data_IF_670053426250
#
_entry.id   IF_670053426250
#
_cell.length_a   1.000
_cell.length_b   1.000
_cell.length_c   1.000
_cell.angle_alpha   90.00
_cell.angle_beta   90.00
_cell.angle_gamma   90.00
#
_symmetry.space_group_name_H-M   'P 1'
#
loop_
_entity.id
_entity.type
_entity.pdbx_description
1 polymer ?
#
# COMPACT_ATOMS: atom_id res chain seq x y z
N UNK A 1 27.51 -9.75 6.02
CA UNK A 1 28.81 -11.10 5.74
C UNK A 1 29.27 -12.43 6.35
N UNK A 2 28.48 -13.36 6.13
CA UNK A 2 28.67 -14.74 7.14
C UNK A 2 27.86 -15.68 5.84
N UNK A 3 28.45 -16.03 4.66
CA UNK A 3 27.79 -16.77 4.60
C UNK A 3 28.33 -18.60 4.77
N UNK A 4 27.30 -19.24 4.92
CA UNK A 4 26.97 -20.98 5.67
C UNK A 4 26.88 -21.62 4.36
N UNK A 5 27.74 -22.76 3.98
CA UNK A 5 28.11 -23.46 3.03
C UNK A 5 27.18 -24.81 3.19
N UNK A 6 26.58 -25.16 2.45
CA UNK A 6 26.06 -26.34 2.19
C UNK A 6 26.89 -27.47 1.77
N UNK A 7 27.63 -28.42 2.64
CA UNK A 7 28.35 -29.47 1.83
C UNK A 7 27.42 -30.70 1.50
N UNK A 8 27.97 -30.99 0.31
CA UNK A 8 27.51 -32.07 -0.37
C UNK A 8 28.27 -33.41 -0.08
N UNK A 9 27.65 -34.46 0.52
CA UNK A 9 28.44 -36.31 0.83
C UNK A 9 28.20 -36.80 -0.43
N UNK A 10 29.20 -37.20 -0.93
CA UNK A 10 29.04 -38.20 -1.43
C UNK A 10 29.54 -39.34 -0.71
N UNK A 11 28.99 -40.39 -1.43
CA UNK A 11 28.56 -41.71 -1.05
C UNK A 11 29.68 -43.00 -1.67
N UNK A 12 30.78 -43.21 -1.31
CA UNK A 12 31.29 -43.70 -2.01
C UNK A 12 30.58 -45.33 -1.27
N UNK A 13 30.46 -46.40 -2.69
CA UNK A 13 30.47 -47.86 -2.27
C UNK A 13 31.63 -48.42 -2.11
N UNK A 14 31.90 -49.20 -0.46
CA UNK A 14 32.67 -50.17 -0.33
C UNK A 14 32.49 -51.46 -0.28
N UNK A 15 32.39 -52.74 -0.90
CA UNK A 15 32.22 -54.18 -0.64
C UNK A 15 33.39 -54.48 0.73
N UNK A 16 33.14 -55.08 1.64
CA UNK A 16 33.91 -55.95 2.57
C UNK A 16 33.65 -56.38 3.93
N UNK A 17 33.23 -57.90 4.07
CA UNK A 17 32.66 -57.96 4.52
C UNK A 17 33.37 -58.95 5.49
N UNK A 18 33.23 -59.00 6.90
CA UNK A 18 33.68 -59.11 8.44
C UNK A 18 32.87 -58.68 9.63
N UNK A 19 32.36 -59.79 10.23
CA UNK A 19 31.65 -60.02 11.49
C UNK A 19 31.51 -59.47 12.43
N UNK A 20 30.64 -59.64 13.51
CA UNK A 20 30.37 -58.94 14.72
C UNK A 20 30.47 -57.85 15.62
N UNK A 21 29.59 -57.81 16.57
CA UNK A 21 29.18 -57.43 17.64
C UNK A 21 28.15 -55.79 17.43
N UNK A 22 27.19 -56.01 17.93
CA UNK A 22 26.37 -55.26 18.31
C UNK A 22 26.40 -54.42 19.53
N UNK A 23 26.57 -53.10 18.99
CA UNK A 23 26.40 -51.95 19.91
C UNK A 23 25.32 -51.31 19.69
N UNK A 24 24.29 -51.70 20.48
CA UNK A 24 22.92 -50.48 20.98
C UNK A 24 23.34 -49.36 21.55
N UNK A 25 23.75 -48.15 20.09
CA UNK A 25 23.51 -47.18 20.04
C UNK A 25 22.26 -46.43 20.04
N UNK A 26 21.19 -46.90 21.38
CA UNK A 26 20.09 -45.85 21.14
C UNK A 26 20.50 -44.59 20.94
N UNK A 27 20.15 -44.14 19.36
CA UNK A 27 19.74 -43.23 18.87
C UNK A 27 18.59 -42.13 19.79
N UNK A 28 18.54 -41.35 21.03
CA UNK A 28 17.99 -40.69 21.43
C UNK A 28 17.26 -39.40 20.73
N UNK A 29 16.45 -40.06 20.22
CA UNK A 29 14.76 -38.78 19.42
C UNK A 29 15.32 -38.01 20.59
N UNK A 30 16.13 -36.59 20.16
CA UNK A 30 15.40 -35.53 21.39
C UNK A 30 14.09 -35.02 20.83
N UNK A 31 13.19 -35.21 21.69
CA UNK A 31 11.69 -34.93 21.69
C UNK A 31 11.90 -33.61 20.89
N UNK A 32 11.36 -32.65 20.52
CA UNK A 32 11.33 -31.45 20.13
C UNK A 32 10.36 -31.01 20.66
N UNK A 33 10.21 -30.32 21.91
CA UNK A 33 9.03 -30.01 22.85
C UNK A 33 8.95 -28.65 21.93
N UNK A 34 7.68 -28.36 21.07
CA UNK A 34 7.20 -27.40 20.64
C UNK A 34 7.16 -26.13 21.55
N UNK A 35 8.15 -25.64 22.00
CA UNK A 35 6.98 -24.70 23.29
C UNK A 35 6.10 -23.87 22.70
N UNK A 36 5.25 -23.54 23.45
CA UNK A 36 4.48 -22.42 23.29
C UNK A 36 4.50 -20.89 23.21
N UNK A 37 4.95 -20.42 22.00
CA UNK A 37 5.54 -18.99 22.43
C UNK A 37 4.39 -18.12 22.68
N UNK A 38 4.10 -17.03 23.30
CA UNK A 38 3.47 -16.12 23.14
C UNK A 38 4.46 -14.26 23.19
N UNK A 39 4.38 -13.51 21.78
CA UNK A 39 5.22 -12.46 22.08
C UNK A 39 6.78 -12.89 22.43
N UNK A 40 7.26 -14.64 22.26
CA UNK A 40 8.09 -14.69 22.34
C UNK A 40 8.78 -15.20 23.52
N UNK A 41 7.73 -15.72 24.53
CA UNK A 41 7.84 -16.17 26.00
C UNK A 41 6.85 -16.92 26.26
N UNK A 42 7.61 -17.93 26.74
CA UNK A 42 7.19 -18.90 27.40
C UNK A 42 5.61 -19.12 27.99
N UNK A 43 4.79 -19.45 27.57
CA UNK A 43 3.23 -19.28 27.91
C UNK A 43 2.88 -19.77 28.55
N UNK A 44 3.43 -21.73 28.44
CA UNK A 44 2.87 -22.48 29.96
C UNK A 44 3.91 -22.12 31.18
N UNK A 45 4.77 -21.32 31.38
CA UNK A 45 5.25 -20.76 32.22
C UNK A 45 4.88 -19.80 33.42
N UNK A 46 3.30 -19.49 32.47
CA UNK A 46 2.72 -18.15 33.02
C UNK A 46 1.26 -18.47 33.51
N UNK A 47 0.88 -17.24 34.88
CA UNK A 47 -0.45 -16.93 34.17
C UNK A 47 -0.21 -16.10 33.74
N UNK A 48 -1.71 -15.80 32.43
CA UNK A 48 -1.93 -14.87 31.64
C UNK A 48 -3.03 -13.90 31.70
N UNK A 49 -3.02 -12.99 31.67
CA UNK A 49 -4.42 -12.13 31.38
C UNK A 49 -4.09 -11.17 30.59
N UNK A 50 -5.47 -10.40 30.11
CA UNK A 50 -5.40 -9.88 28.58
C UNK A 50 -6.25 -8.55 29.19
N UNK A 51 -6.23 -7.08 29.26
CA UNK A 51 -6.59 -6.21 29.48
C UNK A 51 -6.62 -4.73 28.19
N UNK A 52 -7.38 -4.29 28.56
CA UNK A 52 -7.38 -2.74 27.76
C UNK A 52 -7.09 -1.49 28.22
N UNK A 53 -6.54 -0.84 27.53
CA UNK A 53 -5.99 0.60 28.09
C UNK A 53 -7.15 1.19 28.51
N UNK A 54 -7.81 2.02 29.25
CA UNK A 54 -8.81 2.50 29.95
C UNK A 54 -8.84 4.00 29.25
N UNK A 55 -9.44 4.85 29.34
CA UNK A 55 -9.38 6.28 28.75
C UNK A 55 -8.94 6.79 30.12
N UNK A 56 -7.74 7.79 29.94
CA UNK A 56 -6.77 8.28 30.88
C UNK A 56 -5.74 7.23 31.85
N UNK A 57 -5.77 6.09 31.73
CA UNK A 57 -5.04 5.16 32.40
C UNK A 57 -3.45 5.45 32.08
N UNK A 58 -2.85 5.42 32.72
CA UNK A 58 -0.91 5.37 32.47
C UNK A 58 -0.38 4.28 32.98
N UNK A 59 0.18 3.33 32.37
CA UNK A 59 1.88 2.89 32.47
C UNK A 59 1.53 2.27 33.76
N UNK A 60 2.06 3.09 34.64
CA UNK A 60 2.48 3.44 36.00
C UNK A 60 0.87 2.75 37.01
N UNK A 61 -0.37 2.72 36.78
CA UNK A 61 -1.35 2.79 37.35
C UNK A 61 -1.71 0.96 37.05
N UNK A 62 -1.61 0.57 35.85
CA UNK A 62 -1.27 -0.69 35.57
C UNK A 62 -0.61 -1.21 36.06
N UNK A 63 0.56 -1.27 35.82
CA UNK A 63 2.41 -2.06 36.66
C UNK A 63 1.71 -2.40 38.20
N UNK A 64 1.13 -0.73 38.80
CA UNK A 64 0.62 -0.84 40.59
C UNK A 64 -0.65 -1.78 40.95
N UNK A 65 -1.37 -1.86 39.37
CA UNK A 65 -1.79 -2.62 40.11
C UNK A 65 -1.51 -4.32 39.71
N UNK A 66 -0.90 -4.35 39.59
CA UNK A 66 0.04 -6.11 39.72
C UNK A 66 1.09 -5.79 41.25
N UNK A 67 1.31 -4.79 41.48
CA UNK A 67 2.48 -4.60 43.05
C UNK A 67 3.32 -3.80 42.12
N UNK A 68 4.03 -4.11 41.40
CA UNK A 68 5.15 -3.11 40.75
C UNK A 68 5.41 -1.81 41.42
N UNK A 69 6.40 -1.55 42.06
CA UNK A 69 6.34 -0.28 42.83
C UNK A 69 6.78 1.14 42.03
N UNK A 70 6.95 1.97 42.55
CA UNK A 70 7.26 3.20 41.53
C UNK A 70 8.89 3.39 41.56
N UNK A 71 9.55 2.53 42.17
CA UNK A 71 11.14 3.26 41.91
C UNK A 71 11.38 2.07 40.88
N UNK A 72 10.67 0.83 40.53
CA UNK A 72 10.47 0.38 39.55
C UNK A 72 9.70 0.85 38.65
N UNK A 73 8.79 1.26 38.48
CA UNK A 73 8.27 2.22 37.21
C UNK A 73 8.92 2.96 36.63
N UNK A 74 9.55 4.10 37.54
CA UNK A 74 10.26 5.10 37.23
C UNK A 74 11.96 4.50 36.48
N UNK A 75 12.42 3.48 36.89
CA UNK A 75 13.40 2.72 36.21
C UNK A 75 13.26 2.02 34.50
N UNK A 76 12.02 1.73 34.59
CA UNK A 76 11.17 1.40 33.27
C UNK A 76 10.80 2.71 32.39
N UNK A 77 10.38 3.47 32.84
CA UNK A 77 10.22 4.86 31.87
C UNK A 77 11.61 5.50 31.73
N UNK A 78 12.84 4.77 32.10
CA UNK A 78 13.90 5.67 31.64
C UNK A 78 14.65 4.77 31.11
N UNK A 79 14.04 3.28 30.99
CA UNK A 79 14.85 2.38 29.95
C UNK A 79 14.30 2.25 28.62
N UNK A 80 12.91 2.70 28.67
CA UNK A 80 11.69 2.57 27.96
C UNK A 80 12.43 4.13 26.49
N UNK A 81 12.33 5.24 27.05
CA UNK A 81 12.52 6.46 26.87
C UNK A 81 12.72 6.68 25.45
N UNK A 82 13.92 5.62 24.93
CA UNK A 82 14.36 5.81 23.74
C UNK A 82 13.71 5.07 22.44
N UNK A 83 13.14 3.92 23.01
CA UNK A 83 12.58 2.77 21.87
C UNK A 83 10.88 3.09 22.32
N UNK A 84 10.14 3.27 23.67
CA UNK A 84 8.96 3.53 23.34
C UNK A 84 8.34 4.44 24.87
N UNK A 85 8.09 5.42 25.10
CA UNK A 85 7.95 6.34 26.10
C UNK A 85 6.80 5.60 26.71
N UNK A 86 6.65 5.46 28.13
CA UNK A 86 5.73 4.73 29.17
C UNK A 86 4.48 6.04 28.96
N UNK A 87 4.55 6.73 28.37
CA UNK A 87 3.12 7.97 27.82
C UNK A 87 2.83 7.76 26.87
N UNK A 88 3.54 7.12 25.77
CA UNK A 88 3.08 6.59 24.58
C UNK A 88 2.01 5.15 23.97
N UNK A 89 1.22 5.22 25.10
CA UNK A 89 0.10 4.10 25.12
C UNK A 89 -1.02 5.16 25.23
N UNK A 90 -2.29 4.67 24.37
CA UNK A 90 -3.26 4.84 23.89
C UNK A 90 -4.65 3.80 24.28
N UNK A 91 -5.86 4.74 24.92
CA UNK A 91 -6.85 3.96 25.02
C UNK A 91 -7.53 3.47 24.48
N UNK A 92 -7.58 1.96 24.66
CA UNK A 92 -8.36 0.95 23.34
C UNK A 92 -7.42 0.25 22.91
N UNK A 93 -6.28 0.16 23.48
CA UNK A 93 -4.74 -0.93 22.80
C UNK A 93 -4.86 -1.71 24.01
N UNK A 94 -4.96 -2.95 23.62
CA UNK A 94 -4.68 -4.12 23.93
C UNK A 94 -3.47 -4.10 25.07
N UNK A 95 -3.12 -5.20 26.59
CA UNK A 95 -2.06 -5.40 26.46
C UNK A 95 -2.58 -7.01 27.42
N UNK A 96 -0.98 -7.48 27.48
CA UNK A 96 -1.21 -8.74 28.20
C UNK A 96 -0.21 -9.11 29.00
N UNK A 97 -0.61 -9.59 30.48
CA UNK A 97 0.87 -9.60 31.78
C UNK A 97 0.72 -10.87 31.39
N UNK A 98 1.77 -11.56 31.84
CA UNK A 98 2.61 -12.34 32.13
C UNK A 98 2.71 -12.63 33.94
N UNK A 99 2.90 -13.56 34.42
CA UNK A 99 2.48 -13.50 36.03
C UNK A 99 2.97 -14.97 36.17
N UNK A 100 3.95 -14.80 36.89
CA UNK A 100 4.42 -16.05 37.42
C UNK A 100 4.63 -16.18 38.77
N UNK A 101 4.10 -17.25 39.24
CA UNK A 101 3.91 -17.84 41.63
C UNK A 101 5.46 -17.88 41.67
N UNK A 102 5.54 -17.54 42.42
CA UNK A 102 6.88 -18.34 43.35
C UNK A 102 6.55 -19.22 43.98
N UNK A 103 7.87 -19.96 44.77
CA UNK A 103 7.46 -21.30 45.82
C UNK A 103 6.77 -21.18 47.14
N UNK A 104 6.51 -19.55 46.86
CA UNK A 104 5.73 -19.07 48.41
C UNK A 104 4.17 -18.88 47.52
N UNK A 105 4.17 -19.22 46.29
CA UNK A 105 2.19 -18.63 45.89
C UNK A 105 2.38 -17.07 45.51
N UNK A 106 3.25 -16.86 46.00
CA UNK A 106 3.16 -15.25 45.57
C UNK A 106 3.21 -14.57 44.11
N UNK A 107 2.59 -13.91 43.82
CA UNK A 107 2.38 -13.12 42.40
C UNK A 107 3.30 -12.51 42.23
N UNK A 108 3.94 -12.70 40.65
CA UNK A 108 4.98 -11.46 40.29
C UNK A 108 4.55 -11.00 39.17
N UNK A 109 4.36 -10.17 38.85
CA UNK A 109 4.69 -9.68 37.43
C UNK A 109 6.13 -9.73 36.71
N UNK A 110 6.29 -10.90 35.49
CA UNK A 110 7.76 -10.47 34.90
C UNK A 110 7.60 -9.69 33.54
N UNK A 111 6.21 -9.47 32.80
CA UNK A 111 6.50 -9.03 31.83
C UNK A 111 5.08 -8.48 31.36
N UNK A 112 4.95 -7.52 30.94
CA UNK A 112 3.78 -7.03 30.29
C UNK A 112 4.01 -6.37 28.99
N UNK A 113 3.01 -7.07 28.25
CA UNK A 113 3.35 -6.78 26.72
C UNK A 113 1.97 -5.62 26.31
N UNK A 114 2.37 -4.54 25.53
CA UNK A 114 1.92 -3.65 25.12
C UNK A 114 1.46 -3.66 23.70
N UNK A 115 0.67 -3.92 23.06
CA UNK A 115 0.22 -3.54 21.59
C UNK A 115 -0.22 -2.39 20.92
N UNK A 116 0.95 -2.04 20.60
CA UNK A 116 0.67 -0.54 19.28
C UNK A 116 -0.53 -0.59 18.50
N UNK A 117 -0.05 -1.73 17.82
CA UNK A 117 -1.00 -1.50 16.60
C UNK A 117 -1.20 -2.96 16.78
N UNK A 118 -2.17 -3.52 15.32
CA UNK A 118 -2.28 -5.17 14.86
C UNK A 118 -1.14 -5.73 14.74
N UNK A 119 0.27 -5.38 14.46
CA UNK A 119 1.35 -5.96 13.93
C UNK A 119 2.47 -5.65 14.94
N UNK A 120 2.53 -4.62 15.68
CA UNK A 120 3.36 -3.90 16.60
C UNK A 120 3.43 -4.18 17.98
N UNK A 121 4.35 -4.43 18.83
CA UNK A 121 4.63 -5.21 20.22
C UNK A 121 5.02 -4.19 21.14
N UNK A 122 5.20 -3.57 22.52
CA UNK A 122 6.54 -3.38 22.82
C UNK A 122 5.98 -4.54 24.32
N UNK A 123 7.28 -5.55 24.59
CA UNK A 123 7.61 -6.20 25.94
C UNK A 123 8.66 -5.13 26.92
N UNK A 124 7.57 -5.45 28.13
CA UNK A 124 8.44 -4.67 29.11
C UNK A 124 8.33 -5.76 30.13
N UNK A 125 10.02 -5.86 30.43
CA UNK A 125 10.44 -7.51 31.17
C UNK A 125 10.75 -6.60 32.62
N UNK A 126 10.39 -7.40 33.90
CA UNK A 126 10.49 -7.13 35.12
C UNK A 126 10.85 -7.71 35.74
N UNK A 127 12.08 -8.41 35.82
CA UNK A 127 12.46 -9.62 35.78
C UNK A 127 12.91 -9.70 37.45
N UNK A 128 13.74 -8.42 38.03
CA UNK A 128 13.90 -7.81 39.27
C UNK A 128 13.12 -6.74 39.90
N UNK A 129 13.00 -6.04 40.41
CA UNK A 129 12.96 -4.90 41.20
C UNK A 129 14.17 -3.94 40.74
N UNK A 130 15.74 -4.60 40.46
CA UNK A 130 16.42 -3.66 39.73
C UNK A 130 16.84 -3.83 38.39
N UNK A 131 15.91 -5.08 37.63
CA UNK A 131 16.61 -5.06 36.32
C UNK A 131 15.07 -5.35 35.14
N UNK A 132 15.28 -4.10 34.59
CA UNK A 132 14.01 -3.59 33.44
C UNK A 132 14.83 -3.84 32.29
N UNK A 133 13.85 -4.58 31.15
CA UNK A 133 14.09 -4.24 29.51
C UNK A 133 12.55 -4.15 28.83
N UNK A 134 13.22 -3.14 27.83
CA UNK A 134 12.03 -2.74 26.73
C UNK A 134 12.57 -3.35 25.57
N UNK A 135 11.94 -4.01 24.83
CA UNK A 135 11.92 -4.74 23.61
C UNK A 135 10.61 -4.60 22.53
N UNK A 136 11.10 -4.07 21.13
CA UNK A 136 9.87 -3.89 20.56
C UNK A 136 9.76 -5.32 19.47
N UNK A 137 8.65 -5.84 19.57
CA UNK A 137 8.26 -6.69 18.67
C UNK A 137 7.52 -6.44 17.56
N UNK A 138 7.42 -7.33 16.88
CA UNK A 138 6.52 -7.62 15.48
C UNK A 138 5.57 -9.38 15.59
N UNK A 139 4.56 -9.19 15.63
CA UNK A 139 3.42 -10.59 15.29
C UNK A 139 3.87 -11.12 13.85
N UNK A 140 4.11 -12.07 13.64
CA UNK A 140 4.33 -12.67 12.66
C UNK A 140 3.16 -12.77 11.31
N UNK A 141 3.47 -12.32 10.17
CA UNK A 141 2.80 -11.77 9.25
C UNK A 141 2.20 -12.96 8.17
N UNK A 142 1.14 -13.59 8.21
CA UNK A 142 0.91 -14.87 7.38
C UNK A 142 0.35 -14.03 5.92
N UNK A 143 0.23 -15.02 5.19
CA UNK A 143 -0.26 -14.11 3.42
C UNK A 143 -1.10 -15.38 3.09
N UNK A 144 -2.23 -14.87 2.92
CA UNK A 144 -3.10 -16.07 2.02
C UNK A 144 -3.81 -15.28 0.74
N UNK A 145 -3.42 -16.29 -0.19
CA UNK A 145 -3.81 -15.92 -1.32
C UNK A 145 -5.90 -15.73 -1.88
N UNK A 146 -6.52 -14.83 -2.17
CA UNK A 146 -8.04 -14.78 -1.85
C UNK A 146 -8.17 -14.40 -3.47
N UNK A 147 -9.39 -15.04 -4.37
CA UNK A 147 -10.21 -14.80 -5.43
C UNK A 147 -11.38 -14.03 -4.62
N UNK A 148 -11.95 -13.10 -4.72
CA UNK A 148 -12.80 -11.93 -4.58
C UNK A 148 -13.62 -11.32 -5.82
N UNK A 149 -14.52 -11.54 -5.98
CA UNK A 149 -15.45 -10.75 -6.84
C UNK A 149 -16.87 -9.93 -6.46
N UNK A 150 -17.40 -9.17 -7.29
CA UNK A 150 -18.35 -8.38 -6.76
C UNK A 150 -18.91 -7.40 -8.12
N UNK A 151 -20.37 -7.86 -7.56
CA UNK A 151 -21.01 -6.45 -8.12
C UNK A 151 -21.31 -5.23 -7.79
N UNK A 152 -21.34 -3.73 -8.45
CA UNK A 152 -21.53 -2.40 -8.04
C UNK A 152 -22.82 -2.29 -8.27
N UNK A 153 -23.29 -1.93 -7.08
CA UNK A 153 -24.57 -1.11 -6.86
C UNK A 153 -24.75 0.37 -6.98
N UNK A 154 -23.74 1.01 -6.43
CA UNK A 154 -23.70 2.63 -6.14
C UNK A 154 -21.92 3.15 -6.59
N UNK A 155 -20.88 2.14 -5.22
CA UNK A 155 -19.82 2.54 -5.55
C UNK A 155 -18.91 1.30 -5.82
N UNK A 156 -17.23 1.62 -6.46
CA UNK A 156 -16.28 0.14 -5.90
C UNK A 156 -16.31 0.35 -4.19
N UNK A 157 -16.25 1.47 -3.45
CA UNK A 157 -16.51 1.69 -2.51
C UNK A 157 -17.45 0.66 -1.69
N UNK A 158 -18.15 0.98 -1.72
CA UNK A 158 -19.74 0.09 -1.72
C UNK A 158 -19.55 -1.57 -1.77
N UNK A 159 -19.23 -1.99 -2.73
CA UNK A 159 -19.10 -2.86 -3.28
C UNK A 159 -18.31 -3.81 -2.38
N UNK A 160 -17.39 -3.32 -2.01
CA UNK A 160 -15.62 -3.74 -1.55
C UNK A 160 -16.13 -3.73 -0.18
N UNK A 161 -16.92 -2.54 0.86
CA UNK A 161 -17.46 -2.98 2.45
C UNK A 161 -18.09 -4.06 2.07
N UNK A 162 -19.42 -4.24 1.29
CA UNK A 162 -20.76 -5.40 1.46
C UNK A 162 -19.86 -6.80 1.32
N UNK A 163 -19.03 -6.98 0.77
CA UNK A 163 -18.44 -8.06 0.62
C UNK A 163 -17.22 -8.49 1.85
N UNK A 164 -17.21 -7.43 2.54
CA UNK A 164 -15.96 -7.50 3.49
C UNK A 164 -14.90 -7.82 3.20
N UNK A 165 -14.61 -7.18 1.83
CA UNK A 165 -12.79 -7.41 1.41
C UNK A 165 -12.50 -6.08 2.35
N UNK A 166 -11.05 -5.79 2.02
CA UNK A 166 -10.08 -5.40 2.64
C UNK A 166 -10.15 -4.12 1.98
N UNK A 167 -10.63 -2.75 2.86
CA UNK A 167 -10.96 -1.26 1.90
C UNK A 167 -9.58 -0.92 1.33
N UNK A 168 -8.07 -1.09 1.50
CA UNK A 168 -6.77 -1.01 0.79
C UNK A 168 -7.31 -1.65 -0.78
N UNK A 169 -8.03 -2.41 -1.10
CA UNK A 169 -8.41 -2.85 -2.27
C UNK A 169 -8.77 -2.07 -3.50
N UNK A 170 -10.06 -1.27 -3.15
CA UNK A 170 -10.19 0.30 -3.32
C UNK A 170 -9.61 1.30 -4.13
N UNK A 171 -8.45 1.40 -3.34
CA UNK A 171 -7.53 2.65 -3.97
C UNK A 171 -6.04 1.65 -4.54
N UNK A 172 -6.21 0.21 -4.86
CA UNK A 172 -5.29 -0.69 -5.65
C UNK A 172 -5.85 -0.56 -6.91
N UNK A 173 -7.20 -1.56 -6.74
CA UNK A 173 -8.17 -1.25 -8.25
C UNK A 173 -8.78 0.18 -8.81
N UNK A 174 -8.88 1.11 -8.22
CA UNK A 174 -8.54 2.55 -8.76
C UNK A 174 -6.84 3.16 -9.19
N UNK A 175 -6.03 2.39 -8.65
CA UNK A 175 -4.90 2.82 -9.08
C UNK A 175 -4.36 1.61 -10.03
N UNK A 176 -5.01 0.55 -10.44
CA UNK A 176 -4.51 -0.28 -11.29
C UNK A 176 -5.34 0.23 -12.43
N UNK A 177 -6.58 0.65 -12.67
CA UNK A 177 -7.62 0.94 -14.08
C UNK A 177 -7.45 2.49 -14.37
N UNK A 178 -7.03 3.49 -13.19
CA UNK A 178 -7.33 4.60 -13.43
C UNK A 178 -7.02 5.57 -14.97
N UNK A 179 -6.04 4.53 -15.79
CA UNK A 179 -5.92 5.43 -16.95
C UNK A 179 -7.41 4.23 -17.75
N UNK A 180 -7.81 3.20 -17.40
CA UNK A 180 -8.75 2.66 -18.76
C UNK A 180 -10.16 2.98 -18.29
N UNK A 181 -10.45 3.37 -16.91
CA UNK A 181 -11.73 3.29 -16.37
C UNK A 181 -12.01 4.43 -15.28
N UNK A 182 -13.36 5.59 -16.02
CA UNK A 182 -13.89 6.50 -15.27
C UNK A 182 -14.23 6.41 -14.20
N UNK A 183 -13.89 5.79 -12.74
CA UNK A 183 -14.46 5.60 -11.52
C UNK A 183 -15.66 6.91 -11.25
N UNK A 184 -15.79 7.94 -12.04
CA UNK A 184 -17.07 8.62 -11.84
C UNK A 184 -18.02 8.09 -12.73
N UNK A 185 -17.72 7.18 -13.96
CA UNK A 185 -18.97 6.87 -14.86
C UNK A 185 -19.37 5.08 -14.47
N UNK A 186 -19.07 4.91 -13.26
CA UNK A 186 -18.72 3.05 -12.95
C UNK A 186 -20.60 3.21 -12.81
N UNK A 187 -21.25 2.43 -13.06
CA UNK A 187 -22.67 2.23 -13.27
C UNK A 187 -23.09 0.91 -12.66
N UNK A 188 -24.63 0.64 -12.04
CA UNK A 188 -24.85 0.02 -11.74
C UNK A 188 -24.94 -1.21 -12.56
N UNK A 189 -24.40 -2.71 -12.03
CA UNK A 189 -24.46 -3.86 -12.71
C UNK A 189 -22.83 -4.03 -13.11
N UNK A 190 -22.09 -2.92 -13.08
CA UNK A 190 -20.53 -2.82 -13.21
C UNK A 190 -20.41 -4.02 -11.94
N UNK A 191 -18.57 -5.01 -12.73
CA UNK A 191 -18.61 -6.09 -11.92
C UNK A 191 -16.65 -5.78 -11.96
N UNK A 192 -16.24 -6.27 -10.64
CA UNK A 192 -15.16 -6.92 -10.75
C UNK A 192 -14.86 -7.96 -10.20
N UNK A 193 -13.44 -8.76 -10.33
CA UNK A 193 -12.89 -9.99 -10.13
C UNK A 193 -11.20 -9.64 -9.76
N UNK A 194 -11.01 -10.30 -8.84
CA UNK A 194 -9.67 -9.84 -8.32
C UNK A 194 -9.16 -10.54 -7.70
N UNK A 195 -7.61 -11.27 -8.29
CA UNK A 195 -6.65 -12.12 -7.26
C UNK A 195 -5.75 -11.40 -6.35
N UNK A 196 -5.76 -11.35 -4.97
CA UNK A 196 -4.90 -10.67 -4.28
C UNK A 196 -4.27 -11.33 -3.47
N UNK A 197 -3.30 -11.12 -2.27
CA UNK A 197 -2.79 -11.31 -1.03
C UNK A 197 -3.32 -10.70 0.07
N UNK A 198 -3.98 -11.30 0.87
CA UNK A 198 -4.83 -11.04 2.09
C UNK A 198 -3.67 -11.24 3.05
N UNK A 199 -3.12 -10.13 3.76
CA UNK A 199 -2.21 -10.14 5.21
C UNK A 199 -2.64 -10.28 6.20
N UNK A 200 -2.67 -10.99 7.11
CA UNK A 200 -3.35 -12.08 8.15
C UNK A 200 -2.56 -11.97 9.05
N UNK A 201 -2.51 -11.08 10.66
CA UNK A 201 -1.77 -11.32 11.47
C UNK A 201 -3.39 -12.34 12.80
N UNK A 202 -2.38 -13.32 13.21
CA UNK A 202 -3.33 -14.57 14.26
C UNK A 202 -4.37 -15.02 13.09
N UNK A 203 -5.87 -14.30 13.17
CA UNK A 203 -7.18 -14.46 12.31
C UNK A 203 -7.58 -13.59 11.59
N UNK A 204 -7.15 -12.15 11.61
CA UNK A 204 -7.71 -10.59 11.58
C UNK A 204 -7.05 -10.43 10.05
N UNK A 205 -7.41 -9.88 9.23
CA UNK A 205 -7.26 -9.32 7.52
C UNK A 205 -6.20 -7.95 8.00
N UNK A 206 -5.12 -7.51 8.19
CA UNK A 206 -4.55 -6.29 8.81
C UNK A 206 -4.59 -5.50 7.24
N UNK A 207 -4.39 -6.00 5.74
CA UNK A 207 -4.31 -5.67 4.65
C UNK A 207 -4.21 -6.28 3.60
N UNK A 208 -3.80 -5.42 2.68
CA UNK A 208 -3.20 -6.66 1.50
C UNK A 208 -1.92 -6.30 0.87
N UNK A 209 -1.46 -7.65 0.42
CA UNK A 209 -0.23 -7.53 -0.53
C UNK A 209 -0.54 -7.53 -1.76
N UNK A 210 0.31 -8.43 -2.36
CA UNK A 210 0.47 -8.05 -3.97
C UNK A 210 -0.82 -8.15 -4.77
N UNK A 211 -1.52 -7.97 -5.47
CA UNK A 211 -2.38 -7.98 -6.28
C UNK A 211 -1.92 -8.72 -7.63
N UNK A 212 -2.59 -9.83 -7.61
CA UNK A 212 -1.85 -11.25 -8.88
C UNK A 212 -2.49 -10.76 -10.35
N UNK A 213 -3.43 -10.75 -10.11
CA UNK A 213 -4.69 -10.04 -11.53
C UNK A 213 -6.23 -10.05 -11.55
N UNK A 214 -6.57 -8.53 -11.61
CA UNK A 214 -8.09 -8.58 -11.83
C UNK A 214 -8.02 -8.46 -13.34
N UNK A 215 -10.10 -8.00 -12.97
CA UNK A 215 -11.15 -8.26 -14.42
C UNK A 215 -12.16 -7.25 -13.71
N UNK A 216 -12.09 -6.20 -14.67
CA UNK A 216 -12.89 -4.78 -14.32
C UNK A 216 -13.93 -5.41 -15.59
N UNK A 217 -15.03 -5.41 -15.05
CA UNK A 217 -16.64 -5.41 -16.37
C UNK A 217 -17.06 -4.17 -16.32
N UNK A 218 -16.94 -2.97 -16.90
CA UNK A 218 -17.62 -1.76 -17.43
C UNK A 218 -18.23 -1.39 -18.23
N UNK A 219 -19.79 -1.04 -18.76
CA UNK A 219 -20.11 -0.91 -19.70
C UNK A 219 -20.21 -1.84 -20.42
N UNK A 220 -20.18 -3.56 -19.87
CA UNK A 220 -20.81 -4.58 -20.68
C UNK A 220 -19.47 -4.78 -20.98
N UNK A 221 -17.99 -4.23 -21.12
CA UNK A 221 -16.82 -4.43 -21.82
C UNK A 221 -15.46 -4.89 -20.39
N UNK A 222 -15.15 -6.27 -20.58
CA UNK A 222 -14.15 -6.52 -19.90
C UNK A 222 -12.85 -5.66 -20.14
N UNK A 223 -11.81 -5.55 -18.55
CA UNK A 223 -10.70 -5.10 -18.79
C UNK A 223 -10.15 -5.82 -17.87
N UNK A 224 -9.34 -6.52 -18.73
CA UNK A 224 -8.20 -7.36 -17.78
C UNK A 224 -6.97 -6.46 -17.27
N UNK A 225 -6.11 -6.78 -15.65
CA UNK A 225 -5.25 -6.44 -15.55
C UNK A 225 -4.36 -7.41 -14.75
N UNK A 226 -3.36 -7.94 -15.72
CA UNK A 226 -1.92 -8.66 -16.06
C UNK A 226 -0.81 -8.19 -15.41
N UNK A 227 -0.66 -8.53 -14.57
CA UNK A 227 0.89 -8.22 -13.84
C UNK A 227 1.91 -8.94 -14.20
N UNK A 228 2.77 -7.91 -14.76
CA UNK A 228 4.15 -8.82 -15.21
C UNK A 228 5.07 -7.78 -15.23
N UNK A 229 6.43 -8.20 -15.54
CA UNK A 229 7.77 -7.34 -14.81
C UNK A 229 8.45 -6.78 -15.76
N UNK A 230 8.29 -6.05 -16.53
CA UNK A 230 9.47 -5.61 -17.50
C UNK A 230 10.06 -4.34 -17.28
N UNK A 231 11.23 -4.19 -17.88
CA UNK A 231 12.40 -3.02 -17.59
C UNK A 231 12.66 -3.20 -16.21
N UNK A 232 12.52 -4.08 -14.91
CA UNK A 232 12.95 -4.36 -13.66
C UNK A 232 11.47 -3.87 -12.61
N UNK A 233 10.26 -3.24 -13.55
CA UNK A 233 9.15 -3.14 -12.05
C UNK A 233 7.86 -3.80 -12.99
N UNK A 234 7.12 -4.34 -11.93
CA UNK A 234 5.71 -4.81 -12.22
C UNK A 234 5.06 -3.76 -12.63
N UNK A 235 3.72 -3.71 -13.68
CA UNK A 235 3.14 -2.84 -14.36
C UNK A 235 1.85 -3.99 -14.53
N UNK A 236 0.95 -3.51 -14.96
CA UNK A 236 -0.39 -3.88 -15.63
C UNK A 236 -0.74 -3.88 -16.56
N UNK A 237 -0.87 -5.20 -17.52
CA UNK A 237 -0.96 -4.93 -18.79
C UNK A 237 -2.50 -5.58 -19.35
N UNK A 238 -2.97 -5.25 -20.42
CA UNK A 238 -3.87 -5.90 -20.75
C UNK A 238 -4.10 -7.27 -21.86
N UNK A 239 -4.87 -7.98 -21.80
CA UNK A 239 -4.85 -9.58 -22.77
C UNK A 239 -3.95 -9.36 -23.43
N UNK A 240 -3.47 -8.21 -24.48
CA UNK A 240 -3.21 -8.36 -25.36
C UNK A 240 -1.50 -7.91 -25.49
N UNK A 241 -1.46 -7.77 -24.24
CA UNK A 241 0.12 -7.04 -23.90
C UNK A 241 -0.27 -5.25 -24.70
N UNK A 242 -0.92 -4.64 -24.43
CA UNK A 242 -0.53 -3.34 -24.23
C UNK A 242 -0.90 -3.07 -22.69
N UNK A 243 -0.01 -2.17 -22.43
CA UNK A 243 0.00 -1.55 -20.82
C UNK A 243 -1.38 -1.11 -20.54
N UNK A 244 -1.57 -1.39 -19.54
CA UNK A 244 -2.72 -0.41 -18.88
C UNK A 244 -2.77 1.15 -18.55
N UNK A 245 -1.50 1.31 -18.06
CA UNK A 245 -0.66 2.54 -18.43
C UNK A 245 -0.57 3.69 -19.21
N UNK A 246 -1.72 4.11 -19.43
CA UNK A 246 -1.38 5.47 -20.61
C UNK A 246 -0.58 6.64 -20.72
N UNK A 247 0.11 6.94 -22.10
CA UNK A 247 0.70 8.42 -22.04
C UNK A 247 0.24 9.30 -21.25
N UNK A 248 -0.85 9.60 -21.28
CA UNK A 248 -1.90 10.63 -20.14
C UNK A 248 -2.64 10.28 -19.53
N UNK A 249 -2.37 10.50 -17.83
CA UNK A 249 -3.57 10.37 -17.03
C UNK A 249 -5.19 11.40 -18.01
N UNK A 250 -5.72 10.74 -17.94
CA UNK A 250 -7.26 11.37 -18.34
C UNK A 250 -7.43 12.84 -17.47
N UNK A 251 -7.08 12.95 -16.35
CA UNK A 251 -7.26 13.71 -15.31
C UNK A 251 -6.40 14.51 -14.34
N UNK A 252 -5.32 15.15 -13.99
CA UNK A 252 -4.48 15.55 -13.31
C UNK A 252 -4.93 15.47 -11.27
N UNK A 253 -6.44 15.52 -11.36
CA UNK A 253 -7.13 15.45 -10.19
C UNK A 253 -7.15 14.31 -10.08
N UNK A 254 -7.61 14.03 -8.54
CA UNK A 254 -8.44 12.93 -8.20
C UNK A 254 -9.82 13.95 -7.66
N UNK A 255 -11.42 13.44 -8.23
CA UNK A 255 -12.25 13.80 -7.47
C UNK A 255 -12.36 15.45 -7.57
N UNK A 256 -12.42 15.45 -8.72
CA UNK A 256 -12.72 16.93 -9.44
C UNK A 256 -14.35 17.10 -10.20
N UNK A 257 -15.05 18.06 -10.55
CA UNK A 257 -15.79 18.61 -10.94
C UNK A 257 -15.20 19.42 -12.73
N UNK A 258 -15.63 19.02 -13.78
CA UNK A 258 -15.43 20.06 -15.12
C UNK A 258 -16.12 21.31 -14.99
N UNK A 259 -16.17 22.42 -14.42
CA UNK A 259 -16.47 23.58 -14.55
C UNK A 259 -16.58 24.52 -15.83
N UNK A 260 -15.23 23.99 -16.57
CA UNK A 260 -14.73 24.87 -17.98
C UNK A 260 -14.27 24.04 -18.78
N UNK A 261 -14.91 24.07 -20.14
CA UNK A 261 -14.43 23.02 -21.06
C UNK A 261 -13.50 23.42 -22.02
N UNK A 262 -12.37 22.99 -23.03
CA UNK A 262 -11.80 23.83 -24.06
C UNK A 262 -12.86 24.77 -25.00
N UNK A 263 -11.95 25.71 -25.21
CA UNK A 263 -13.17 26.39 -26.42
C UNK A 263 -12.35 27.34 -26.89
N UNK A 264 -12.46 27.88 -28.17
CA UNK A 264 -11.53 28.28 -29.05
C UNK A 264 -12.29 29.80 -28.80
N UNK A 265 -13.45 29.96 -28.50
CA UNK A 265 -14.18 31.41 -27.88
C UNK A 265 -15.26 31.22 -26.57
N UNK A 266 -14.87 31.94 -25.74
CA UNK A 266 -15.98 31.84 -24.79
C UNK A 266 -16.03 33.31 -24.37
N UNK A 267 -17.47 33.76 -23.59
CA UNK A 267 -16.96 34.70 -22.38
C UNK A 267 -15.95 34.34 -21.24
N UNK A 268 -15.07 35.28 -21.59
CA UNK A 268 -14.59 35.36 -20.19
C UNK A 268 -15.41 35.72 -18.59
N UNK A 269 -15.15 35.24 -17.56
CA UNK A 269 -16.01 34.96 -16.36
C UNK A 269 -15.34 36.87 -16.23
N UNK A 270 -14.25 36.85 -15.96
CA UNK A 270 -13.28 38.45 -15.25
C UNK A 270 -13.82 39.40 -16.42
N UNK A 271 -13.34 39.24 -17.54
CA UNK A 271 -13.07 40.41 -18.56
C UNK A 271 -14.54 40.54 -19.28
N UNK A 272 -15.21 40.00 -18.85
CA UNK A 272 -16.59 39.77 -20.37
C UNK A 272 -16.36 40.14 -21.23
N UNK A 273 -15.28 39.91 -22.38
CA UNK A 273 -14.99 39.84 -23.69
C UNK A 273 -14.80 38.37 -23.92
N UNK A 274 -15.67 37.94 -25.34
CA UNK A 274 -14.88 36.48 -25.50
C UNK A 274 -13.72 36.37 -25.78
N UNK A 275 -12.83 35.47 -25.28
CA UNK A 275 -11.43 35.06 -25.34
C UNK A 275 -11.25 33.18 -25.54
N UNK A 276 -10.66 32.92 -26.36
CA UNK A 276 -10.40 31.45 -26.29
C UNK A 276 -9.57 30.63 -24.40
N UNK A 277 -10.29 29.67 -24.36
CA UNK A 277 -10.03 29.12 -23.11
C UNK A 277 -9.28 27.93 -23.61
N UNK A 278 -7.95 27.73 -23.65
CA UNK A 278 -7.30 26.25 -24.39
C UNK A 278 -6.92 25.27 -23.18
N UNK A 279 -7.63 25.17 -22.38
CA UNK A 279 -7.78 24.21 -21.49
C UNK A 279 -9.05 23.76 -20.30
N UNK A 280 -9.19 22.86 -19.87
CA UNK A 280 -10.51 22.29 -18.51
C UNK A 280 -10.11 22.52 -17.37
N UNK A 281 -11.26 23.51 -17.13
CA UNK A 281 -11.19 23.76 -15.60
C UNK A 281 -11.53 22.60 -14.86
N UNK A 282 -10.81 22.51 -13.78
CA UNK A 282 -11.39 21.31 -12.57
C UNK A 282 -11.79 21.65 -11.66
N UNK A 283 -12.39 22.38 -11.04
CA UNK A 283 -13.35 22.35 -9.65
C UNK A 283 -13.06 21.75 -9.11
N UNK A 284 -12.30 22.03 -7.28
CA UNK A 284 -11.64 21.26 -6.52
C UNK A 284 -11.44 22.47 -5.32
N UNK A 285 -11.44 22.02 -3.96
CA UNK A 285 -11.08 22.68 -3.00
C UNK A 285 -9.40 23.23 -2.79
N UNK A 286 -9.28 24.09 -2.22
CA UNK A 286 -8.28 24.47 -2.07
C UNK A 286 -7.07 23.86 -1.47
N UNK A 287 -5.97 23.55 -2.12
CA UNK A 287 -4.86 21.89 -1.53
C UNK A 287 -5.49 20.89 -2.04
N UNK A 288 -6.50 20.42 -2.59
CA UNK A 288 -6.88 19.05 -3.68
C UNK A 288 -5.16 18.77 -4.29
N UNK A 289 -4.29 17.75 -4.18
CA UNK A 289 -3.00 17.52 -4.47
C UNK A 289 -3.11 17.13 -6.02
N UNK A 290 -2.47 18.02 -7.08
CA UNK A 290 -2.26 18.25 -8.40
C UNK A 290 -0.99 16.88 -8.98
N UNK A 291 -1.34 16.15 -9.91
CA UNK A 291 -0.55 15.00 -10.07
C UNK A 291 -0.30 15.52 -11.60
N UNK A 292 1.11 14.72 -11.64
CA UNK A 292 1.71 14.78 -13.50
C UNK A 292 0.95 14.25 -14.28
N UNK A 293 0.70 14.79 -15.40
CA UNK A 293 -0.46 13.72 -16.19
C UNK A 293 0.83 12.60 -17.24
N UNK A 294 1.89 12.49 -17.02
CA UNK A 294 2.90 11.64 -18.05
C UNK A 294 4.07 12.10 -17.43
N UNK A 295 5.23 11.33 -17.81
CA UNK A 295 6.86 11.18 -17.06
C UNK A 295 7.08 12.68 -17.97
N UNK A 296 7.80 13.14 -17.51
CA UNK A 296 8.59 14.76 -17.95
C UNK A 296 9.65 15.26 -17.19
N UNK A 297 10.10 16.40 -17.62
CA UNK A 297 10.75 17.58 -17.06
C UNK A 297 9.74 18.74 -17.04
N UNK A 298 10.10 19.47 -15.57
CA UNK A 298 9.59 20.64 -15.61
C UNK A 298 10.15 22.06 -16.48
N UNK A 299 9.87 22.29 -17.32
CA UNK A 299 9.94 23.33 -18.15
C UNK A 299 10.00 25.07 -17.41
N UNK A 300 8.94 25.14 -16.64
CA UNK A 300 8.69 26.40 -15.97
C UNK A 300 8.14 26.18 -14.94
N UNK A 301 8.42 26.68 -13.57
CA UNK A 301 7.64 26.84 -12.37
C UNK A 301 8.00 28.48 -12.20
N UNK A 302 6.44 28.66 -11.42
CA UNK A 302 6.90 30.21 -10.89
C UNK A 302 5.53 31.19 -11.35
N UNK A 303 5.28 32.45 -11.40
CA UNK A 303 4.03 32.96 -11.91
C UNK A 303 4.09 33.45 -12.97
N UNK A 304 2.98 32.96 -13.89
CA UNK A 304 2.31 32.52 -14.94
C UNK A 304 1.98 33.82 -15.60
N UNK A 305 1.50 35.16 -15.12
CA UNK A 305 0.56 35.78 -15.03
C UNK A 305 -0.66 35.84 -14.90
N UNK A 306 -1.73 35.62 -15.45
CA UNK A 306 -3.27 35.51 -15.41
C UNK A 306 -3.45 33.86 -14.82
N UNK A 307 -2.85 33.20 -15.19
CA UNK A 307 -2.04 31.52 -14.56
C UNK A 307 -2.01 31.44 -13.16
N UNK A 308 -1.43 33.31 -12.49
CA UNK A 308 -0.92 32.48 -11.65
C UNK A 308 0.21 32.19 -11.21
N UNK A 309 0.50 31.02 -9.94
CA UNK A 309 0.66 30.03 -9.93
C UNK A 309 1.11 28.85 -11.01
N UNK A 310 1.89 28.73 -11.93
CA UNK A 310 2.20 28.14 -12.69
C UNK A 310 2.99 26.75 -12.83
N UNK A 311 2.96 25.88 -13.14
CA UNK A 311 3.70 24.59 -14.13
C UNK A 311 3.97 24.00 -14.82
N UNK A 312 4.81 23.97 -15.70
CA UNK A 312 4.50 23.35 -17.04
C UNK A 312 5.62 22.66 -17.38
N UNK A 313 5.23 21.17 -17.82
CA UNK A 313 6.23 20.16 -18.26
C UNK A 313 6.28 19.50 -19.47
N UNK A 314 7.25 19.34 -19.88
CA UNK A 314 7.62 19.51 -21.22
C UNK A 314 7.51 17.66 -20.89
N UNK A 315 6.62 16.30 -21.85
CA UNK A 315 6.84 15.36 -21.81
C UNK A 315 7.09 14.49 -23.25
N UNK A 316 7.69 13.32 -23.85
CA UNK A 316 7.53 12.78 -24.54
C UNK A 316 6.91 12.83 -25.96
N UNK A 317 7.27 12.71 -27.11
CA UNK A 317 6.12 12.77 -28.70
C UNK A 317 5.69 14.59 -28.54
N UNK A 318 6.59 15.62 -28.77
CA UNK A 318 6.20 16.77 -28.50
C UNK A 318 4.69 17.43 -27.80
N UNK A 319 4.68 16.65 -26.53
CA UNK A 319 3.89 16.88 -25.51
C UNK A 319 4.28 17.83 -24.92
N UNK A 320 3.11 18.80 -24.07
CA UNK A 320 3.59 19.65 -22.80
C UNK A 320 2.28 19.97 -22.22
N UNK A 321 2.57 19.75 -21.00
CA UNK A 321 1.53 20.24 -19.70
C UNK A 321 1.40 21.36 -18.89
N UNK A 322 0.25 21.93 -18.78
CA UNK A 322 0.05 23.23 -17.86
C UNK A 322 -0.74 23.04 -16.70
N UNK A 323 -0.38 23.44 -15.08
CA UNK A 323 -1.09 23.41 -14.27
C UNK A 323 -0.87 24.57 -13.71
N UNK A 324 -2.30 25.41 -13.98
CA UNK A 324 -2.33 26.90 -13.33
C UNK A 324 -3.31 27.26 -12.07
N UNK A 325 -2.90 28.46 -11.60
CA UNK A 325 -3.96 28.61 -10.38
C UNK A 325 -3.38 27.79 -9.15
N UNK A 326 -2.21 27.32 -9.31
CA UNK A 326 -1.71 26.65 -7.66
C UNK A 326 -1.70 27.96 -6.66
N UNK A 327 -2.15 27.14 -6.01
CA UNK A 327 -1.82 27.14 -4.62
C UNK A 327 -0.52 27.84 -3.79
N UNK A 328 0.14 26.09 -4.25
CA UNK A 328 1.59 26.12 -4.00
C UNK A 328 2.18 24.58 -4.99
N UNK A 329 3.20 24.61 -5.37
CA UNK A 329 4.24 23.55 -5.75
C UNK A 329 4.35 22.67 -4.62
N UNK A 330 4.79 21.33 -4.99
CA UNK A 330 4.99 20.17 -3.85
C UNK A 330 6.93 20.64 -3.54
N UNK A 331 7.30 19.61 -2.37
CA UNK A 331 8.50 19.79 -2.42
C UNK A 331 8.89 19.20 -3.27
N UNK A 332 10.49 19.44 -3.78
CA UNK A 332 11.19 18.97 -4.51
C UNK A 332 11.43 19.14 -5.99
N UNK A 333 10.01 19.99 -6.48
CA UNK A 333 9.97 20.44 -7.68
C UNK A 333 10.31 21.65 -8.56
N UNK A 334 10.83 21.32 -9.19
CA UNK A 334 12.32 22.63 -9.57
C UNK A 334 11.79 22.37 -10.90
N UNK A 335 12.46 23.87 -11.21
CA UNK A 335 12.63 23.78 -13.14
C UNK A 335 13.94 23.03 -13.47
N UNK A 336 13.76 22.40 -14.69
CA UNK A 336 14.94 21.10 -14.35
C UNK A 336 14.37 19.77 -14.29
N UNK A 337 13.95 19.66 -12.79
CA UNK A 337 13.22 18.62 -12.53
C UNK A 337 12.59 17.45 -13.35
N UNK A 338 13.08 16.18 -13.34
CA UNK A 338 12.29 15.20 -13.63
C UNK A 338 11.18 14.89 -12.87
N UNK A 339 9.84 14.52 -13.17
CA UNK A 339 8.91 13.91 -13.01
C UNK A 339 8.31 13.01 -13.33
N UNK A 340 7.71 11.91 -12.79
CA UNK A 340 7.21 10.52 -13.34
C UNK A 340 5.31 11.00 -12.82
N UNK A 341 4.84 10.39 -14.27
CA UNK A 341 3.12 10.32 -14.49
C UNK A 341 2.34 9.87 -12.79
N UNK A 342 1.96 10.91 -12.24
CA UNK A 342 1.21 10.21 -11.27
C UNK A 342 1.81 11.03 -9.76
N UNK A 343 3.27 11.49 -10.03
CA UNK A 343 3.38 12.26 -9.01
C UNK A 343 2.94 13.63 -8.89
N UNK A 344 3.22 13.50 -7.39
CA UNK A 344 2.68 15.17 -6.68
C UNK A 344 3.49 15.73 -7.30
N UNK A 345 2.84 17.71 -8.33
CA UNK A 345 3.23 18.46 -8.09
C UNK A 345 3.38 19.72 -7.87
N UNK A 346 1.64 20.18 -6.79
CA UNK A 346 1.35 20.91 -6.81
C UNK A 346 0.22 20.60 -6.20
N UNK A 347 -1.07 21.80 -5.96
CA UNK A 347 -1.93 21.81 -5.27
C UNK A 347 -2.66 23.21 -5.51
N UNK A 348 -4.15 22.47 -5.58
CA UNK A 348 -5.32 23.53 -6.42
C UNK A 348 -5.16 25.02 -5.61
N UNK A 349 -5.34 25.84 -6.30
CA UNK A 349 -5.89 27.13 -5.63
C UNK A 349 -6.64 27.78 -6.32
N UNK A 350 -6.19 29.23 -6.13
CA UNK A 350 -7.06 30.42 -7.09
C UNK A 350 -6.19 31.49 -7.01
N UNK A 351 -4.62 31.18 -7.54
CA UNK A 351 -3.95 32.27 -7.29
C UNK A 351 -4.55 33.16 -8.71
N UNK A 352 -3.72 34.54 -8.95
CA UNK A 352 -3.75 35.21 -10.54
C UNK A 352 -5.85 35.27 -11.04
N UNK A 353 -5.80 35.47 -12.16
CA UNK A 353 -7.01 36.10 -12.65
C UNK A 353 -8.28 34.73 -12.62
N UNK A 354 -8.06 34.17 -11.54
CA UNK A 354 -9.41 33.05 -10.69
C UNK A 354 -10.51 33.78 -10.27
N UNK A 355 -11.49 32.91 -9.97
CA UNK A 355 -12.34 33.65 -9.80
C UNK A 355 -12.82 32.42 -8.51
N UNK A 356 -12.47 31.21 -8.13
CA UNK A 356 -12.89 30.25 -6.77
C UNK A 356 -11.56 29.06 -7.46
N UNK A 357 -11.75 28.43 -6.17
CA UNK A 357 -10.51 27.46 -6.22
C UNK A 357 -10.88 26.02 -7.31
N UNK A 358 -9.75 25.83 -8.55
CA UNK A 358 -9.60 25.52 -9.31
C UNK A 358 -8.80 25.06 -10.01
N UNK A 359 -8.26 24.58 -10.94
CA UNK A 359 -6.89 24.01 -11.69
C UNK A 359 -7.56 24.53 -13.04
N UNK A 360 -6.99 25.06 -13.89
CA UNK A 360 -6.88 25.06 -15.49
C UNK A 360 -5.93 24.20 -16.13
N UNK A 361 -6.12 23.32 -16.50
CA UNK A 361 -5.58 22.20 -17.03
C UNK A 361 -5.14 22.47 -18.49
N UNK A 362 -3.97 22.77 -18.88
CA UNK A 362 -3.54 23.10 -20.74
C UNK A 362 -3.03 21.83 -21.17
N UNK A 363 -3.12 21.66 -22.23
CA UNK A 363 -1.85 20.50 -23.24
C UNK A 363 -1.73 21.16 -24.64
N UNK A 364 -0.47 21.31 -24.90
CA UNK A 364 -0.15 21.55 -25.92
C UNK A 364 0.59 20.05 -27.06
N UNK A 365 0.14 19.69 -28.26
CA UNK A 365 1.00 18.96 -29.18
C UNK A 365 2.06 19.80 -29.93
N UNK A 366 3.26 19.29 -30.25
CA UNK A 366 3.91 20.52 -31.39
C UNK A 366 3.29 21.75 -31.14
N UNK A 367 3.62 22.43 -29.95
CA UNK A 367 3.54 23.96 -29.82
C UNK A 367 1.57 24.16 -29.68
N UNK A 368 0.91 23.58 -30.48
CA UNK A 368 -0.59 23.83 -30.50
C UNK A 368 -1.11 23.35 -29.19
N UNK A 369 -2.12 24.48 -28.90
CA UNK A 369 -3.03 23.56 -27.64
C UNK A 369 -4.28 22.77 -28.63
N UNK A 370 -4.37 21.62 -27.76
CA UNK A 370 -5.23 20.71 -27.60
C UNK A 370 -6.01 20.32 -26.51
N UNK A 371 -7.28 20.10 -27.11
CA UNK A 371 -8.47 19.63 -25.92
C UNK A 371 -8.04 18.53 -25.17
N UNK A 372 -7.69 19.35 -23.44
CA UNK A 372 -7.53 17.48 -22.76
C UNK A 372 -8.26 16.60 -22.37
N UNK A 373 -9.38 16.64 -22.56
CA UNK A 373 -10.40 15.49 -22.99
C UNK A 373 -10.50 14.73 -23.99
N UNK A 374 -10.07 15.11 -25.09
CA UNK A 374 -9.87 14.66 -26.42
C UNK A 374 -8.96 14.36 -27.14
N UNK A 375 -7.57 14.45 -26.30
CA UNK A 375 -5.94 14.40 -26.25
C UNK A 375 -6.41 12.51 -26.41
N UNK A 376 -5.74 11.77 -27.20
CA UNK A 376 -5.21 10.25 -27.56
C UNK A 376 -4.29 10.53 -25.93
N UNK A 377 -4.62 8.82 -25.99
CA UNK A 377 -4.32 8.57 -25.01
C UNK A 377 -3.71 6.70 -25.10
N UNK A 378 -2.37 6.92 -25.87
CA UNK A 378 -2.28 5.41 -26.41
C UNK A 378 -1.52 5.07 -25.35
N UNK A 379 -1.59 3.44 -25.40
CA UNK A 379 -0.92 2.55 -24.17
C UNK A 379 0.14 3.78 -24.21
N UNK A 380 1.02 3.29 -22.84
CA UNK A 380 2.62 3.50 -22.83
C UNK A 380 3.00 2.35 -23.49
N UNK A 381 4.37 1.95 -23.31
CA UNK A 381 4.85 0.72 -24.24
C UNK A 381 4.50 -0.36 -23.79
N UNK A 382 4.22 -1.05 -25.37
CA UNK A 382 3.25 -2.22 -24.76
C UNK A 382 4.56 -3.51 -24.51
N UNK A 383 4.09 -5.07 -24.05
CA UNK A 383 5.31 -5.95 -23.63
C UNK A 383 6.01 -6.10 -24.93
N UNK A 384 7.34 -5.73 -24.31
CA UNK A 384 8.41 -6.01 -25.00
C UNK A 384 8.64 -7.58 -26.12
N UNK A 385 9.06 -7.57 -27.60
CA UNK A 385 8.75 -8.84 -28.61
C UNK A 385 9.47 -10.03 -27.48
N UNK A 386 10.57 -9.59 -26.90
CA UNK A 386 11.35 -11.11 -25.92
C UNK A 386 10.61 -11.41 -24.90
N UNK A 387 9.84 -10.29 -24.28
CA UNK A 387 9.28 -10.93 -22.92
C UNK A 387 7.65 -11.54 -23.51
N UNK A 388 7.17 -11.93 -24.85
CA UNK A 388 5.93 -11.77 -25.54
C UNK A 388 5.57 -13.37 -25.11
N UNK A 389 6.00 -14.24 -25.06
CA UNK A 389 6.03 -15.58 -24.80
C UNK A 389 5.81 -15.68 -23.08
N UNK A 390 7.13 -15.39 -22.22
CA UNK A 390 6.52 -15.40 -20.81
C UNK A 390 5.61 -14.75 -20.76
N UNK A 391 4.98 -13.65 -21.34
CA UNK A 391 4.02 -12.70 -21.00
C UNK A 391 2.48 -13.97 -20.81
N UNK A 392 2.52 -14.03 -21.89
CA UNK A 392 1.62 -15.46 -22.94
C UNK A 392 1.05 -16.25 -22.13
N UNK A 393 2.44 -16.85 -21.59
CA UNK A 393 1.79 -18.01 -20.41
C UNK A 393 1.43 -17.15 -19.21
N UNK A 394 1.98 -16.13 -18.26
CA UNK A 394 1.39 -15.79 -17.13
C UNK A 394 -0.44 -15.04 -17.22
N UNK A 395 -0.20 -14.46 -18.52
CA UNK A 395 -1.39 -14.04 -18.91
C UNK A 395 -3.02 -15.16 -19.18
N UNK A 396 -2.70 -15.94 -19.77
CA UNK A 396 -3.66 -17.37 -20.12
C UNK A 396 -3.69 -18.13 -18.46
N UNK A 397 -3.04 -17.77 -17.54
CA UNK A 397 -3.03 -18.48 -16.03
C UNK A 397 -4.04 -17.12 -15.21
N UNK A 398 -3.60 -16.41 -15.85
CA UNK A 398 -4.30 -15.40 -14.80
C UNK A 398 -5.64 -15.47 -15.48
N UNK A 399 -5.66 -15.16 -16.37
CA UNK A 399 -7.15 -15.51 -17.05
C UNK A 399 -8.20 -16.19 -16.85
N UNK A 400 -7.75 -17.58 -17.05
CA UNK A 400 -8.17 -18.71 -16.74
C UNK A 400 -8.61 -18.94 -14.81
N UNK A 401 -7.26 -17.90 -13.91
CA UNK A 401 -8.05 -17.89 -12.69
C UNK A 401 -8.74 -16.98 -12.27
N UNK A 402 -9.50 -16.09 -13.30
CA UNK A 402 -10.13 -14.62 -12.90
C UNK A 402 -11.13 -15.24 -13.17
N UNK A 403 -11.09 -15.80 -14.68
CA UNK A 403 -12.81 -16.44 -15.10
C UNK A 403 -13.07 -18.01 -14.48
N UNK A 404 -12.75 -18.58 -13.55
CA UNK A 404 -13.15 -19.32 -12.53
C UNK A 404 -13.11 -21.08 -13.56
N UNK A 405 -11.82 -20.74 -14.58
CA UNK A 405 -11.51 -21.78 -15.11
C UNK A 405 -10.49 -23.00 -14.72
N UNK A 406 -9.78 -22.74 -13.16
CA UNK A 406 -8.44 -23.31 -12.57
C UNK A 406 -9.06 -23.92 -11.75
N UNK A 407 -8.62 -25.29 -11.54
CA UNK A 407 -8.84 -26.08 -10.18
C UNK A 407 -7.34 -25.20 -9.34
N UNK A 408 -7.43 -25.84 -7.97
CA UNK A 408 -6.69 -24.73 -7.38
C UNK A 408 -4.91 -25.29 -7.00
N UNK A 409 -5.23 -26.58 -8.32
CA UNK A 409 -3.51 -27.27 -8.13
C UNK A 409 -2.89 -26.16 -9.27
N UNK A 410 -3.29 -25.28 -10.02
CA UNK A 410 -2.63 -24.07 -10.79
C UNK A 410 -2.29 -23.23 -10.46
N UNK A 411 -2.58 -22.56 -9.12
CA UNK A 411 -1.99 -21.55 -8.79
C UNK A 411 -0.90 -20.96 -8.84
N UNK A 412 -0.39 -19.69 -9.49
CA UNK A 412 0.65 -19.13 -9.59
C UNK A 412 1.07 -19.00 -7.66
N UNK A 413 2.17 -19.45 -7.34
CA UNK A 413 2.74 -19.53 -5.71
C UNK A 413 4.07 -18.33 -6.16
#
# INVERSE_FOLDING_TARGET
MKFAALGVAWIAWGCGSGSTAASDDAETEEEIVEQNLLYGIPADDYRIEHGEIAPGETMGRILNRYGVGAATVDRLDRAAKTDFPLDGIRAGNPYTVFIHEDSLNTPHLDYLVYERNASQYVVFGLHSADSVSVTLGEKPVSVRRQKKQATIDSSLWGAIMREQMPYALAAELEEIYQWSIDFFGIQKGDAFTVVYDERIIDTTAVGIGRVWGAKFTHAGKDYYAIPFRQNNRIQYWDVNGGSLRKQLLKAPLKYSRISSRFSNARLHPIYKVYRPHHGVDYAAPKGTPVRAVADGVVTFKGWGGGGGNTLKIKHPGNMMSGYLHLSRFAKGIAQGSRVSQGQLIGYVGSTGASTGPHLDFRLWRNGKPIDPLKAPSEPAEPIAAQNRAAFEFVRDRIVAELDGEVSDSLRIT
#
